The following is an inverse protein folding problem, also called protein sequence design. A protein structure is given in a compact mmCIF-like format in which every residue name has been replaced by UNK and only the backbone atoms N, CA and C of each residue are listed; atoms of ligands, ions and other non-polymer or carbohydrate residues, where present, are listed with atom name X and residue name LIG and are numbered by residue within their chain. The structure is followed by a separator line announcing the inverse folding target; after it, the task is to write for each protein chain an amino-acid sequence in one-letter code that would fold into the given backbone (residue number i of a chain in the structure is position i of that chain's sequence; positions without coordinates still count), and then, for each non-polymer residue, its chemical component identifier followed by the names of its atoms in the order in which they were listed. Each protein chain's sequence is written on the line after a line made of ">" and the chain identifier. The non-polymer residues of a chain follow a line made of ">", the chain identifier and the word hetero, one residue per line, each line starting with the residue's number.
data_IF_078072938280
#
_entry.id   IF_078072938280
#
_cell.length_a   1.000
_cell.length_b   1.000
_cell.length_c   1.000
_cell.angle_alpha   90.00
_cell.angle_beta   90.00
_cell.angle_gamma   90.00
#
_symmetry.space_group_name_H-M   'P 1'
#
loop_
_entity.id
_entity.type
_entity.pdbx_description
1 polymer ?
#
# COMPACT_ATOMS: atom_id res chain seq x y z
N UNK A 1 27.06 4.45 2.14
CA UNK A 1 26.07 5.79 1.64
C UNK A 1 25.88 5.14 0.28
N UNK A 2 24.67 4.54 0.23
CA UNK A 2 24.58 4.06 -1.02
C UNK A 2 22.78 3.78 -1.03
N UNK A 3 22.10 4.08 -0.87
CA UNK A 3 20.38 4.32 -0.41
C UNK A 3 19.51 5.54 -1.05
N UNK A 4 20.19 6.73 -1.25
CA UNK A 4 18.85 7.52 -1.60
C UNK A 4 18.58 7.56 -2.97
N UNK A 5 18.42 6.93 -3.95
CA UNK A 5 17.73 6.72 -5.17
C UNK A 5 16.89 5.66 -4.82
N UNK A 6 17.00 4.66 -3.64
CA UNK A 6 15.61 3.63 -3.91
C UNK A 6 14.73 4.53 -2.65
N UNK A 7 15.17 4.92 -2.07
CA UNK A 7 14.76 5.86 -0.68
C UNK A 7 13.77 7.24 -1.42
N UNK A 8 14.40 7.90 -2.15
CA UNK A 8 13.47 8.55 -3.14
C UNK A 8 12.50 8.11 -3.87
N UNK A 9 12.72 6.69 -4.96
CA UNK A 9 12.06 6.06 -5.64
C UNK A 9 10.91 5.38 -4.52
N UNK A 10 10.81 5.11 -3.20
CA UNK A 10 9.83 4.47 -2.28
C UNK A 10 8.88 5.46 -1.92
N UNK A 11 9.85 6.95 -1.88
CA UNK A 11 8.99 7.68 -1.25
C UNK A 11 7.83 8.26 -2.11
N UNK A 12 8.39 8.30 -3.56
CA UNK A 12 7.41 8.59 -4.63
C UNK A 12 6.50 7.54 -4.89
N UNK A 13 6.80 6.33 -4.89
CA UNK A 13 5.51 4.81 -4.67
C UNK A 13 4.73 5.02 -3.65
N UNK A 14 5.19 5.49 -2.69
CA UNK A 14 4.31 5.83 -1.40
C UNK A 14 3.44 6.55 -1.54
N UNK A 15 3.42 8.26 -2.14
CA UNK A 15 2.42 8.35 -2.20
C UNK A 15 1.78 8.41 -3.55
N UNK A 16 2.02 7.56 -4.61
CA UNK A 16 1.11 7.39 -5.38
C UNK A 16 0.20 6.22 -5.10
N UNK A 17 1.13 5.18 -4.46
CA UNK A 17 0.00 3.96 -3.90
C UNK A 17 -0.91 4.50 -3.23
N UNK A 18 -0.88 5.34 -2.15
CA UNK A 18 -1.59 6.57 -1.30
C UNK A 18 -2.65 6.95 -1.87
N UNK A 19 -2.20 8.04 -2.83
CA UNK A 19 -3.33 8.55 -3.46
C UNK A 19 -4.44 7.19 -4.86
N UNK A 20 -3.94 6.70 -5.21
CA UNK A 20 -4.55 5.45 -5.91
C UNK A 20 -5.48 4.66 -4.94
N UNK A 21 -4.88 4.18 -3.45
CA UNK A 21 -5.95 3.55 -2.88
C UNK A 21 -6.86 4.12 -1.88
N UNK A 22 -6.74 6.04 -1.95
CA UNK A 22 -7.34 6.27 -1.59
C UNK A 22 -8.55 7.45 -2.17
N UNK A 23 -8.37 7.20 -3.61
CA UNK A 23 -9.11 7.86 -4.58
C UNK A 23 -10.05 6.82 -5.50
N UNK A 24 -9.12 5.62 -5.70
CA UNK A 24 -9.65 4.50 -6.66
C UNK A 24 -10.03 2.91 -5.98
N UNK A 25 -9.54 2.91 -4.54
CA UNK A 25 -10.58 2.01 -3.83
C UNK A 25 -11.15 2.58 -2.69
N UNK A 26 -12.44 2.66 -3.44
CA UNK A 26 -13.90 2.81 -2.83
C UNK A 26 -14.42 1.86 -2.49
N UNK A 27 -13.62 0.80 -1.71
CA UNK A 27 -14.94 -0.65 -1.69
C UNK A 27 -15.02 -0.39 -0.25
N UNK A 28 -16.70 -0.73 0.38
CA UNK A 28 -17.30 -0.84 1.39
C UNK A 28 -16.40 -1.72 2.10
N UNK A 29 -15.70 -3.12 1.85
CA UNK A 29 -15.31 -3.82 2.58
C UNK A 29 -13.56 -3.11 2.81
N UNK A 30 -13.19 -2.65 2.23
CA UNK A 30 -12.00 -1.72 2.97
C UNK A 30 -12.16 -0.87 3.62
N UNK A 31 -11.35 -0.95 5.26
CA UNK A 31 -11.86 -0.07 5.74
C UNK A 31 -11.63 2.17 5.59
N UNK A 32 -11.79 2.31 5.44
CA UNK A 32 -12.31 3.69 4.89
C UNK A 32 -10.86 4.56 5.95
N UNK A 33 -10.35 3.96 6.63
CA UNK A 33 -9.21 4.41 7.65
C UNK A 33 -7.95 3.10 7.58
N UNK A 34 -7.77 2.95 6.02
CA UNK A 34 -6.92 2.41 5.66
C UNK A 34 -5.67 2.96 4.96
N UNK A 35 -4.16 3.11 5.99
CA UNK A 35 -3.29 3.92 5.44
C UNK A 35 -1.81 2.83 5.34
N UNK A 36 -1.09 3.70 4.06
CA UNK A 36 0.17 3.28 3.67
C UNK A 36 1.23 3.81 5.13
N UNK A 37 1.70 2.82 6.29
CA UNK A 37 3.01 2.74 7.30
C UNK A 37 4.31 2.78 6.34
N UNK A 38 4.60 2.06 4.91
CA UNK A 38 5.89 1.86 4.93
C UNK A 38 5.77 0.82 3.18
N UNK A 39 6.84 1.48 2.67
CA UNK A 39 6.77 0.93 1.40
C UNK A 39 8.76 0.49 1.33
N UNK A 40 8.87 -0.68 0.61
CA UNK A 40 10.29 -1.08 0.89
C UNK A 40 10.38 -1.43 -0.71
N UNK A 41 11.16 -1.20 -1.46
CA UNK A 41 11.59 -1.40 -2.48
C UNK A 41 12.94 -2.36 -2.77
N UNK A 42 12.96 -3.34 -3.89
CA UNK A 42 14.09 -4.39 -3.68
C UNK A 42 14.94 -2.98 -4.37
N UNK A 43 16.30 -3.61 -4.50
CA UNK A 43 17.40 -3.03 -5.50
C UNK A 43 17.29 -3.40 -6.80
N UNK A 44 16.43 -4.08 -7.09
CA UNK A 44 15.82 -4.39 -8.81
C UNK A 44 15.06 -3.71 -8.84
N UNK A 45 14.39 -3.22 -8.56
CA UNK A 45 13.09 -2.30 -8.56
C UNK A 45 11.82 -3.13 -8.81
N UNK A 46 11.89 -4.77 -8.76
CA UNK A 46 10.76 -5.31 -9.85
C UNK A 46 9.58 -5.91 -8.79
N UNK A 47 10.47 -5.47 -7.36
CA UNK A 47 9.14 -5.93 -6.49
C UNK A 47 9.47 -4.89 -5.61
N UNK A 48 8.06 -4.30 -4.78
CA UNK A 48 7.65 -3.95 -3.81
C UNK A 48 6.96 -4.12 -2.75
N UNK A 49 7.10 -3.82 -1.22
CA UNK A 49 6.70 -4.49 -0.40
C UNK A 49 6.04 -3.11 0.38
N UNK A 50 4.58 -3.57 0.28
CA UNK A 50 3.84 -2.09 0.67
C UNK A 50 3.14 -2.58 1.69
N UNK A 51 3.41 -1.60 3.00
CA UNK A 51 2.79 -1.97 4.06
C UNK A 51 1.63 -1.40 5.24
N UNK A 52 0.31 -1.98 4.91
CA UNK A 52 -0.73 -0.96 5.07
C UNK A 52 -1.22 -1.50 6.46
N UNK A 53 -1.57 -0.48 7.13
CA UNK A 53 -2.02 -0.27 8.06
C UNK A 53 -3.88 -0.32 8.21
N UNK A 54 -4.92 -1.23 8.74
CA UNK A 54 -6.39 -0.93 8.63
C UNK A 54 -6.87 -0.98 9.85
N UNK A 55 -7.26 0.03 10.03
CA UNK A 55 -8.10 0.71 11.70
C UNK A 55 -9.31 -0.52 11.51
N UNK A 56 -9.31 -1.47 11.74
CA UNK A 56 -10.33 -2.19 12.28
C UNK A 56 -10.24 -3.58 12.42
N UNK A 57 -11.29 -4.52 12.68
CA UNK A 57 -10.93 -6.14 13.39
C UNK A 57 -10.39 -6.54 12.09
N UNK A 58 -9.96 -7.96 12.47
CA UNK A 58 -9.48 -8.98 11.93
C UNK A 58 -10.22 -9.48 10.84
N UNK A 59 -11.58 -9.22 10.97
CA UNK A 59 -12.48 -9.40 9.66
C UNK A 59 -12.50 -8.82 8.98
N UNK A 60 -12.01 -6.93 9.07
CA UNK A 60 -11.81 -6.34 8.49
C UNK A 60 -10.74 -6.03 7.22
N UNK A 61 -9.68 -6.85 8.38
CA UNK A 61 -8.34 -6.80 7.96
C UNK A 61 -7.81 -7.84 6.80
N UNK A 62 -9.16 -9.36 6.97
CA UNK A 62 -8.42 -10.01 6.08
C UNK A 62 -10.02 -9.59 4.37
N UNK A 63 -11.12 -9.04 4.64
CA UNK A 63 -11.89 -8.31 3.75
C UNK A 63 -11.14 -7.22 3.37
N UNK A 64 -10.46 -6.33 3.69
CA UNK A 64 -9.15 -5.17 3.40
C UNK A 64 -8.29 -5.94 2.13
N UNK A 65 -7.31 -6.96 2.44
CA UNK A 65 -6.31 -7.44 1.93
C UNK A 65 -6.84 -8.12 0.21
N UNK A 66 -8.46 -9.02 0.74
CA UNK A 66 -8.51 -9.46 0.04
C UNK A 66 -9.30 -8.44 -1.66
N UNK A 67 -10.26 -7.43 -0.58
CA UNK A 67 -9.91 -6.22 -2.17
C UNK A 67 -8.39 -5.61 -2.32
N UNK A 68 -8.03 -5.52 -2.24
CA UNK A 68 -6.41 -4.99 -2.08
C UNK A 68 -5.78 -5.25 -3.49
N UNK A 69 -6.13 -7.28 -3.23
CA UNK A 69 -5.60 -7.96 -3.99
C UNK A 69 -6.38 -7.81 -5.54
N UNK A 70 -7.90 -7.90 -5.49
CA UNK A 70 -8.79 -8.04 -5.96
C UNK A 70 -8.53 -6.83 -7.17
N UNK A 71 -8.52 -5.09 -6.61
CA UNK A 71 -7.93 -4.31 -7.27
C UNK A 71 -6.89 -4.18 -7.97
N UNK A 72 -5.73 -5.09 -7.25
CA UNK A 72 -4.15 -5.34 -8.16
C UNK A 72 -4.60 -6.16 -9.49
N UNK A 73 -5.27 -6.76 -9.43
CA UNK A 73 -5.41 -7.53 -10.71
C UNK A 73 -5.95 -6.95 -12.10
#
# INVERSE_FOLDING_TARGET
>A
MGFERTDRIAEEYKREVSSIIRDEIRDPRVAEFTSITSVSITRDLRYAKIYVSVLGDEKQQGDTITGLKSAAG
#
